data_IF_903723913268
#
_entry.id   IF_903723913268
#
_cell.length_a   1.000
_cell.length_b   1.000
_cell.length_c   1.000
_cell.angle_alpha   90.00
_cell.angle_beta   90.00
_cell.angle_gamma   90.00
#
_symmetry.space_group_name_H-M   'P 1'
#
loop_
_entity.id
_entity.type
_entity.pdbx_description
1 polymer ?
#
# COMPACT_ATOMS: atom_id res chain seq x y z
N UNK A 1 23.89 -14.05 -16.49
CA UNK A 1 23.40 -14.63 -15.24
C UNK A 1 22.78 -13.78 -14.67
N UNK A 2 22.64 -12.65 -14.48
CA UNK A 2 21.48 -11.71 -13.81
C UNK A 2 20.23 -11.47 -15.05
N UNK A 3 20.27 -11.96 -16.18
CA UNK A 3 19.30 -11.56 -17.13
C UNK A 3 18.76 -12.35 -17.40
N UNK A 4 18.83 -13.67 -17.09
CA UNK A 4 18.13 -15.31 -17.01
C UNK A 4 17.34 -15.25 -15.56
N UNK A 5 17.83 -14.81 -14.91
CA UNK A 5 17.43 -14.63 -13.28
C UNK A 5 16.00 -14.28 -13.05
N UNK A 6 16.61 -12.93 -13.29
CA UNK A 6 15.33 -11.89 -13.94
C UNK A 6 14.17 -12.28 -14.41
N UNK A 7 14.68 -13.10 -15.47
CA UNK A 7 13.79 -13.46 -17.11
C UNK A 7 12.83 -14.72 -16.58
N UNK A 8 13.31 -15.82 -15.59
CA UNK A 8 12.68 -16.94 -15.03
C UNK A 8 12.07 -16.44 -14.04
N UNK A 9 12.50 -15.57 -13.17
CA UNK A 9 11.62 -14.74 -11.80
C UNK A 9 10.05 -14.40 -12.68
N UNK A 10 10.41 -13.36 -13.62
CA UNK A 10 9.22 -12.91 -14.43
C UNK A 10 8.35 -14.09 -15.14
N UNK A 11 9.56 -15.28 -15.96
CA UNK A 11 8.10 -16.14 -15.98
C UNK A 11 7.33 -16.96 -15.36
N UNK A 12 7.80 -17.27 -13.78
CA UNK A 12 7.13 -17.83 -12.44
C UNK A 12 6.36 -17.02 -11.92
N UNK A 13 6.58 -15.18 -11.99
CA UNK A 13 5.38 -14.45 -11.96
C UNK A 13 4.09 -14.59 -12.59
N UNK A 14 4.35 -14.78 -13.97
CA UNK A 14 3.53 -14.35 -14.70
C UNK A 14 2.39 -15.88 -14.81
N UNK A 15 3.30 -16.83 -14.74
CA UNK A 15 2.63 -18.38 -14.59
C UNK A 15 2.27 -18.39 -13.54
N UNK A 16 2.59 -18.05 -12.14
CA UNK A 16 1.93 -17.67 -11.06
C UNK A 16 0.29 -17.20 -11.11
N UNK A 17 0.73 -16.11 -11.85
CA UNK A 17 -0.75 -15.47 -12.65
C UNK A 17 -1.68 -16.58 -12.99
N UNK A 18 -1.36 -16.54 -13.97
CA UNK A 18 -1.68 -17.76 -15.11
C UNK A 18 -2.29 -18.27 -14.41
N UNK A 19 -1.24 -19.44 -13.17
CA UNK A 19 -2.14 -20.61 -12.51
C UNK A 19 -3.01 -20.41 -11.66
N UNK A 20 -3.01 -19.24 -11.43
CA UNK A 20 -3.41 -18.50 -9.88
C UNK A 20 -4.72 -17.56 -10.20
N UNK A 21 -5.29 -16.97 -11.31
CA UNK A 21 -6.37 -15.91 -11.59
C UNK A 21 -7.72 -16.79 -11.42
N UNK A 22 -8.56 -16.57 -10.96
CA UNK A 22 -9.99 -17.57 -11.43
C UNK A 22 -10.26 -17.06 -12.92
N UNK A 23 -10.97 -17.68 -13.50
CA UNK A 23 -11.62 -17.87 -14.78
C UNK A 23 -12.49 -16.45 -14.94
N UNK A 24 -13.41 -15.96 -13.35
CA UNK A 24 -13.61 -15.09 -13.29
C UNK A 24 -13.22 -13.81 -13.57
N UNK A 25 -11.95 -13.97 -12.94
CA UNK A 25 -11.09 -12.85 -13.25
C UNK A 25 -10.72 -12.45 -15.03
N UNK A 26 -10.43 -13.47 -15.88
CA UNK A 26 -10.41 -12.89 -17.63
C UNK A 26 -11.62 -12.86 -17.66
N UNK A 27 -12.78 -13.28 -17.64
CA UNK A 27 -14.25 -12.85 -18.17
C UNK A 27 -14.64 -11.17 -17.83
N UNK A 28 -13.98 -10.90 -16.56
CA UNK A 28 -14.30 -9.72 -15.60
C UNK A 28 -14.00 -8.22 -16.59
N UNK A 29 -12.83 -8.05 -17.40
CA UNK A 29 -12.69 -6.96 -17.82
C UNK A 29 -13.83 -6.24 -18.55
N UNK A 30 -15.40 -6.75 -18.90
CA UNK A 30 -16.28 -5.93 -19.99
C UNK A 30 -16.91 -5.21 -19.15
N UNK A 31 -16.70 -5.33 -17.43
CA UNK A 31 -17.26 -5.04 -16.61
C UNK A 31 -16.82 -4.06 -15.48
N UNK A 32 -15.59 -4.35 -15.46
CA UNK A 32 -15.31 -3.56 -14.64
C UNK A 32 -15.24 -1.96 -14.95
N UNK A 33 -14.94 -0.82 -14.34
CA UNK A 33 -15.00 0.39 -14.61
C UNK A 33 -13.36 0.79 -14.63
N UNK A 34 -12.98 2.15 -15.09
CA UNK A 34 -11.60 2.37 -15.35
C UNK A 34 -10.85 2.66 -13.57
N UNK A 35 -9.79 2.16 -13.48
CA UNK A 35 -9.33 3.10 -12.44
C UNK A 35 -9.55 3.91 -11.75
N UNK A 36 -9.47 5.00 -12.90
CA UNK A 36 -10.34 6.57 -12.09
C UNK A 36 -11.41 6.82 -11.45
N UNK A 37 -12.42 5.87 -12.07
CA UNK A 37 -13.47 5.61 -11.38
C UNK A 37 -13.40 5.45 -9.78
N UNK A 38 -12.62 4.10 -9.07
CA UNK A 38 -12.19 3.71 -8.14
C UNK A 38 -11.61 4.84 -7.46
N UNK A 39 -10.64 5.54 -7.94
CA UNK A 39 -10.00 6.55 -7.30
C UNK A 39 -10.81 7.59 -6.82
N UNK A 40 -11.45 8.11 -7.42
CA UNK A 40 -12.77 9.19 -7.22
C UNK A 40 -13.77 9.22 -6.36
N UNK A 41 -13.96 7.62 -6.54
CA UNK A 41 -15.22 6.73 -5.74
C UNK A 41 -14.59 6.47 -4.52
N UNK A 42 -13.46 6.63 -4.10
CA UNK A 42 -12.74 5.64 -2.97
C UNK A 42 -12.77 6.81 -1.74
N UNK A 43 -13.01 6.70 -0.59
CA UNK A 43 -12.81 7.31 0.59
C UNK A 43 -12.56 7.19 1.65
N UNK A 44 -11.16 7.48 2.28
CA UNK A 44 -10.29 7.22 3.16
C UNK A 44 -11.06 7.28 4.69
N UNK A 45 -10.75 6.86 5.81
CA UNK A 45 -10.91 7.58 7.33
C UNK A 45 -9.96 6.75 7.84
N UNK A 46 -8.85 7.16 8.56
CA UNK A 46 -8.27 7.20 10.00
C UNK A 46 -8.39 6.78 11.07
N UNK A 47 -8.72 6.02 11.99
CA UNK A 47 -9.02 5.41 13.50
C UNK A 47 -7.74 6.17 13.76
N UNK A 48 -8.03 7.36 14.37
CA UNK A 48 -6.44 8.23 15.47
C UNK A 48 -7.60 7.92 16.65
N UNK A 49 -8.81 7.80 17.33
CA UNK A 49 -9.25 7.34 18.26
C UNK A 49 -9.19 8.91 19.10
N UNK A 50 -9.55 10.19 17.96
CA UNK A 50 -9.32 11.76 18.89
C UNK A 50 -7.92 12.15 19.14
N UNK A 51 -6.72 11.04 18.56
CA UNK A 51 -5.10 11.59 18.37
C UNK A 51 -5.16 12.32 17.54
N UNK A 52 -4.08 13.04 17.21
CA UNK A 52 -3.70 13.70 15.90
C UNK A 52 -2.18 13.44 15.72
N UNK A 53 -1.82 13.18 14.15
CA UNK A 53 -0.80 12.83 13.73
C UNK A 53 0.49 13.35 14.27
N UNK A 54 0.69 14.57 14.86
CA UNK A 54 1.70 14.96 15.68
C UNK A 54 1.96 14.27 16.63
N UNK A 55 1.08 14.07 17.46
CA UNK A 55 1.17 13.55 18.58
C UNK A 55 1.34 11.73 18.61
N UNK A 56 1.02 11.11 17.37
CA UNK A 56 1.96 9.63 17.21
C UNK A 56 2.94 9.70 17.04
N UNK A 57 3.61 11.04 15.92
CA UNK A 57 4.75 11.03 15.90
C UNK A 57 5.69 11.43 16.74
N UNK A 58 5.67 12.24 17.69
CA UNK A 58 6.12 12.71 18.92
C UNK A 58 6.18 11.20 20.21
N UNK A 59 5.63 10.34 20.09
CA UNK A 59 5.39 9.13 20.92
C UNK A 59 6.26 7.58 20.42
N UNK A 60 7.20 7.64 21.27
CA UNK A 60 8.55 6.48 20.65
C UNK A 60 7.93 5.21 20.96
N UNK A 61 6.56 4.89 20.25
CA UNK A 61 5.70 4.01 20.25
C UNK A 61 5.60 3.36 19.10
N UNK A 62 5.73 1.82 18.01
CA UNK A 62 4.76 1.55 17.40
C UNK A 62 3.58 1.92 17.42
N UNK A 63 2.82 2.32 16.60
CA UNK A 63 1.12 2.43 16.73
C UNK A 63 0.62 1.87 15.29
N UNK A 64 -0.19 1.00 16.00
CA UNK A 64 -1.25 0.35 14.40
C UNK A 64 -2.63 1.36 14.43
N UNK A 65 -2.95 1.82 13.19
CA UNK A 65 -3.65 2.79 12.82
C UNK A 65 -5.03 2.43 11.92
N UNK A 66 -5.73 1.60 12.86
CA UNK A 66 -7.06 1.32 11.69
C UNK A 66 -7.66 2.09 10.54
N UNK A 67 -7.54 1.60 9.00
CA UNK A 67 -8.03 2.30 7.66
C UNK A 67 -9.60 1.76 7.51
N UNK A 68 -10.40 2.78 7.46
CA UNK A 68 -11.59 1.95 6.99
C UNK A 68 -11.99 2.89 5.31
N UNK A 69 -12.06 1.90 4.02
CA UNK A 69 -12.23 2.39 2.72
C UNK A 69 -13.36 2.69 2.66
N UNK A 70 -14.06 3.35 2.13
CA UNK A 70 -15.88 3.40 1.61
C UNK A 70 -15.64 3.62 0.08
N UNK A 71 -15.88 2.53 -0.77
CA UNK A 71 -15.87 2.15 -2.14
C UNK A 71 -16.89 1.86 -2.84
N UNK A 72 -17.08 1.66 -4.49
CA UNK A 72 -18.25 1.31 -4.98
C UNK A 72 -18.17 -0.37 -4.67
N UNK A 73 -16.82 -0.83 -4.23
CA UNK A 73 -17.27 -2.74 -3.82
C UNK A 73 -17.56 -2.97 -1.96
N UNK A 74 -18.40 -1.54 -1.42
CA UNK A 74 -18.31 -1.57 -0.39
C UNK A 74 -17.20 -1.23 0.44
N UNK A 75 -17.76 -1.53 1.54
CA UNK A 75 -16.65 -1.01 3.18
C UNK A 75 -15.47 -2.01 2.89
N UNK A 76 -14.16 -1.98 2.87
CA UNK A 76 -12.80 -2.23 2.87
C UNK A 76 -11.50 -1.62 4.28
N UNK A 77 -11.61 -2.98 4.59
CA UNK A 77 -10.32 -2.55 6.05
C UNK A 77 -9.35 -2.75 5.43
N UNK A 78 -8.02 -1.86 6.13
CA UNK A 78 -7.14 -1.37 5.81
C UNK A 78 -6.51 -1.39 7.49
N UNK A 79 -5.04 -1.38 7.47
CA UNK A 79 -4.29 -0.65 8.53
C UNK A 79 -2.57 -0.07 8.15
N UNK A 80 -2.31 0.83 9.07
CA UNK A 80 -1.28 1.41 9.09
C UNK A 80 -0.47 1.21 10.27
N UNK A 81 0.61 0.37 10.03
CA UNK A 81 1.87 0.76 10.61
C UNK A 81 2.95 1.90 10.68
N UNK A 82 2.75 2.96 12.09
CA UNK A 82 3.44 4.04 12.00
C UNK A 82 4.59 3.42 13.16
N UNK A 83 6.24 3.61 12.78
CA UNK A 83 7.22 3.47 13.68
C UNK A 83 8.12 5.11 13.63
N UNK A 84 7.92 5.59 15.51
CA UNK A 84 8.23 6.78 14.86
C UNK A 84 9.90 6.91 15.08
N UNK A 85 10.16 7.85 14.27
CA UNK A 85 11.88 8.38 14.58
C UNK A 85 12.06 8.63 16.11
N UNK A 86 13.19 9.28 16.39
CA UNK A 86 13.71 9.65 17.44
C UNK A 86 13.50 11.00 17.96
N UNK A 87 13.14 11.74 16.33
CA UNK A 87 12.98 13.07 16.32
C UNK A 87 11.65 13.49 16.01
N UNK A 88 10.71 14.17 16.55
CA UNK A 88 8.99 14.16 15.51
C UNK A 88 9.04 14.97 14.84
N UNK A 89 10.02 15.78 13.92
CA UNK A 89 10.35 16.35 12.90
C UNK A 89 11.28 15.48 11.67
N UNK A 90 11.67 14.40 12.05
CA UNK A 90 12.30 13.56 10.98
C UNK A 90 11.37 13.70 10.18
N UNK A 91 11.94 13.01 8.62
CA UNK A 91 11.46 12.63 7.19
C UNK A 91 10.73 11.67 7.45
N UNK A 92 9.67 11.56 6.88
CA UNK A 92 8.57 10.06 6.82
C UNK A 92 9.00 9.22 5.43
N UNK A 93 8.94 7.97 5.68
CA UNK A 93 9.14 6.86 4.76
C UNK A 93 7.70 6.37 4.79
N UNK A 94 6.99 6.25 3.61
CA UNK A 94 5.92 5.43 3.38
C UNK A 94 6.26 4.09 2.77
N UNK A 95 6.30 3.36 2.99
CA UNK A 95 6.29 1.89 2.80
C UNK A 95 5.12 1.14 2.23
N UNK A 96 5.53 0.45 0.63
CA UNK A 96 3.88 -0.72 0.28
C UNK A 96 4.84 -1.62 -0.32
N UNK A 97 4.48 -2.30 0.16
CA UNK A 97 4.73 -4.41 0.41
C UNK A 97 4.48 -4.41 -0.94
N UNK A 98 4.72 -5.38 -1.49
CA UNK A 98 4.22 -6.46 -2.58
C UNK A 98 3.63 -7.57 -2.40
N UNK A 99 2.85 -8.20 -3.86
CA UNK A 99 1.58 -9.10 -3.75
C UNK A 99 2.24 -10.60 -2.67
N UNK A 100 3.33 -11.06 -2.48
CA UNK A 100 3.16 -12.06 -1.93
C UNK A 100 4.07 -11.83 -0.29
N UNK A 101 3.86 -10.70 0.23
CA UNK A 101 4.71 -10.10 1.35
C UNK A 101 3.81 -10.11 2.51
N UNK A 102 4.14 -10.21 3.64
CA UNK A 102 3.23 -9.74 4.79
C UNK A 102 3.45 -8.16 4.84
N UNK A 103 2.31 -8.09 5.41
CA UNK A 103 2.03 -6.28 5.59
C UNK A 103 3.22 -6.17 6.60
N UNK A 104 3.60 -4.85 6.52
CA UNK A 104 4.11 -4.69 7.74
C UNK A 104 5.64 -5.17 7.77
N UNK A 105 5.89 -6.27 7.21
CA UNK A 105 7.41 -6.75 7.61
C UNK A 105 8.20 -6.56 6.47
N UNK A 106 7.76 -6.59 5.19
CA UNK A 106 9.40 -7.16 4.58
C UNK A 106 9.78 -5.53 4.02
N UNK A 107 9.26 -4.59 3.32
CA UNK A 107 9.63 -3.29 3.05
C UNK A 107 10.26 -2.57 4.29
N UNK A 108 9.25 -2.21 5.23
CA UNK A 108 9.32 -1.42 6.03
C UNK A 108 10.23 -2.20 7.08
N UNK A 109 10.41 -3.18 7.84
CA UNK A 109 11.59 -4.15 8.88
C UNK A 109 12.37 -4.63 8.30
N UNK A 110 12.99 -4.90 7.26
CA UNK A 110 13.67 -5.84 6.31
C UNK A 110 14.57 -4.45 5.52
N UNK A 111 13.88 -3.90 4.80
CA UNK A 111 14.95 -2.92 4.19
C UNK A 111 14.62 -1.61 4.18
N UNK A 112 13.71 -0.96 4.72
CA UNK A 112 14.17 0.56 4.89
C UNK A 112 14.83 0.71 6.63
N UNK A 113 14.04 -0.10 7.64
CA UNK A 113 14.56 -0.07 8.71
C UNK A 113 16.12 0.00 9.19
N UNK A 114 16.72 -1.52 8.94
CA UNK A 114 18.12 -1.48 8.94
C UNK A 114 19.20 -0.36 7.95
N UNK A 115 18.89 0.31 7.44
CA UNK A 115 19.07 1.47 6.85
C UNK A 115 18.92 2.72 7.43
N UNK A 116 18.13 2.88 8.13
CA UNK A 116 17.23 4.14 8.39
C UNK A 116 17.33 4.31 10.20
N UNK A 117 17.46 3.50 10.65
CA UNK A 117 16.72 3.41 12.50
C UNK A 117 17.10 4.49 12.76
N UNK A 118 16.00 4.87 13.30
CA UNK A 118 15.86 6.60 14.20
C UNK A 118 16.01 7.62 13.63
N UNK A 119 15.93 7.86 12.28
CA UNK A 119 16.44 8.87 11.10
C UNK A 119 15.07 8.78 10.96
N UNK A 120 13.97 8.57 10.44
CA UNK A 120 12.64 8.26 9.48
C UNK A 120 12.16 7.81 10.02
N UNK A 121 10.48 8.69 10.08
CA UNK A 121 9.41 7.64 10.44
C UNK A 121 8.86 7.01 9.69
N UNK A 122 8.58 5.74 9.98
CA UNK A 122 8.21 4.56 8.99
C UNK A 122 6.93 4.58 9.07
N UNK A 123 5.91 4.66 8.03
CA UNK A 123 4.57 4.32 7.97
C UNK A 123 4.54 2.96 6.81
N UNK A 124 4.25 2.24 7.41
CA UNK A 124 3.87 0.67 6.00
C UNK A 124 2.55 0.82 5.70
N UNK A 125 1.82 0.28 4.74
CA UNK A 125 0.43 0.05 4.38
C UNK A 125 -0.13 -1.27 4.17
N UNK A 126 -0.98 -1.70 4.79
CA UNK A 126 -1.80 -2.70 4.42
C UNK A 126 -2.50 -2.91 3.42
N UNK A 127 -2.14 -3.33 1.72
CA UNK A 127 -3.01 -3.42 0.75
C UNK A 127 -4.24 -3.41 1.19
N UNK A 128 -5.38 -3.05 0.87
CA UNK A 128 -6.84 -3.72 0.40
C UNK A 128 -6.85 -4.99 -0.15
N UNK A 129 -7.73 -5.80 1.22
CA UNK A 129 -7.80 -7.13 0.73
C UNK A 129 -6.65 -7.91 1.10
N UNK A 130 -5.87 -7.37 1.64
CA UNK A 130 -4.83 -8.53 1.81
C UNK A 130 -3.90 -8.42 3.52
N UNK A 131 -5.46 -9.33 4.08
CA UNK A 131 -5.15 -9.75 5.51
C UNK A 131 -3.94 -10.40 5.52
N UNK A 132 -3.85 -11.91 5.13
CA UNK A 132 -2.86 -12.68 5.09
C UNK A 132 -2.53 -12.76 3.79
N UNK A 133 -0.66 -13.70 4.02
CA UNK A 133 -0.05 -13.63 2.49
C UNK A 133 -0.78 -14.52 1.24
N UNK A 134 -2.16 -15.54 1.70
CA UNK A 134 -2.47 -16.13 0.42
C UNK A 134 -4.24 -14.82 0.15
N UNK A 135 -4.76 -14.03 0.83
CA UNK A 135 -6.04 -13.24 0.88
C UNK A 135 -6.15 -12.24 -0.33
N UNK A 136 -5.02 -11.76 -0.98
CA UNK A 136 -4.89 -10.64 -1.74
C UNK A 136 -5.26 -11.72 -3.43
N UNK A 137 -4.67 -12.84 -3.59
CA UNK A 137 -4.82 -13.54 -4.84
C UNK A 137 -6.33 -13.72 -4.90
N UNK A 138 -6.80 -14.83 -3.51
CA UNK A 138 -8.31 -14.95 -3.68
C UNK A 138 -9.48 -13.69 -3.39
N UNK A 139 -9.29 -12.57 -3.12
CA UNK A 139 -10.29 -11.45 -3.28
C UNK A 139 -9.78 -10.64 -3.74
N UNK A 140 -8.29 -10.06 -3.76
CA UNK A 140 -8.16 -8.61 -4.94
C UNK A 140 -7.99 -8.67 -6.13
N UNK A 141 -7.36 -10.23 -6.52
CA UNK A 141 -7.60 -10.27 -7.99
C UNK A 141 -8.86 -11.40 -8.42
N UNK A 142 -10.09 -11.20 -7.85
CA UNK A 142 -10.76 -12.23 -7.99
C UNK A 142 -11.48 -11.78 -9.14
N UNK A 143 -11.60 -10.48 -9.56
CA UNK A 143 -11.82 -9.49 -10.57
C UNK A 143 -11.26 -8.62 -11.13
N UNK A 144 -11.58 -7.88 -11.86
CA UNK A 144 -10.66 -6.85 -12.52
C UNK A 144 -11.12 -5.60 -11.71
N UNK A 145 -12.34 -5.59 -10.99
CA UNK A 145 -12.65 -4.61 -10.42
C UNK A 145 -12.20 -4.44 -9.01
N UNK A 146 -12.27 -6.08 -8.34
CA UNK A 146 -11.09 -5.65 -7.32
C UNK A 146 -9.89 -5.27 -7.23
N UNK A 147 -9.62 -5.91 -8.34
CA UNK A 147 -7.51 -5.02 -8.72
C UNK A 147 -7.48 -3.92 -8.85
N UNK A 148 -8.61 -3.29 -9.59
CA UNK A 148 -8.68 -1.67 -9.78
C UNK A 148 -8.75 -1.18 -8.18
N UNK A 149 -9.60 -1.61 -7.86
CA UNK A 149 -10.27 -1.60 -6.18
C UNK A 149 -9.05 -1.33 -5.06
N UNK A 150 -7.96 -2.32 -5.38
CA UNK A 150 -7.35 -2.63 -4.17
C UNK A 150 -6.22 -1.82 -4.81
N UNK A 151 -5.25 -1.26 -5.83
CA UNK A 151 -4.79 -0.46 -6.45
C UNK A 151 -4.92 1.25 -5.86
N UNK A 152 -6.52 1.47 -6.58
CA UNK A 152 -6.89 2.62 -6.27
C UNK A 152 -7.06 2.84 -4.55
N UNK A 153 -7.40 2.18 -3.87
CA UNK A 153 -7.55 2.12 -2.31
C UNK A 153 -6.27 2.08 -1.74
N UNK A 154 -5.18 1.67 -2.10
CA UNK A 154 -3.97 1.72 -1.98
C UNK A 154 -3.62 3.44 -2.36
N UNK A 155 -3.52 3.55 -3.76
CA UNK A 155 -3.40 4.84 -3.92
C UNK A 155 -3.82 6.15 -2.47
N UNK A 156 -4.99 5.80 -2.67
CA UNK A 156 -5.94 7.22 -2.41
C UNK A 156 -5.43 7.29 -0.69
N UNK A 157 -5.28 6.00 0.01
CA UNK A 157 -4.89 5.95 1.43
C UNK A 157 -3.38 6.67 1.11
N UNK A 158 -2.29 7.00 0.45
CA UNK A 158 -1.37 7.50 0.19
C UNK A 158 -1.23 8.93 0.78
N UNK A 159 -2.39 8.67 -0.76
CA UNK A 159 -2.80 10.71 -0.62
C UNK A 159 -3.18 11.32 0.44
N UNK A 160 -4.37 10.89 0.70
CA UNK A 160 -4.84 11.28 2.48
C UNK A 160 -4.27 11.16 2.99
N UNK A 161 -3.33 10.10 3.34
CA UNK A 161 -2.27 10.47 4.69
C UNK A 161 -1.20 11.51 4.50
N UNK A 162 -0.73 11.57 3.35
CA UNK A 162 0.53 12.75 2.36
C UNK A 162 -0.41 14.58 3.09
N UNK A 163 -1.73 13.95 2.91
CA UNK A 163 -2.70 15.23 3.35
C UNK A 163 -2.77 15.51 4.30
N UNK A 164 -2.88 14.48 5.76
CA UNK A 164 -3.04 14.33 6.87
C UNK A 164 -2.07 14.55 7.91
N UNK A 165 -0.53 14.28 7.08
CA UNK A 165 0.51 14.11 7.78
C UNK A 165 1.14 15.75 8.39
N UNK A 166 1.23 15.83 9.38
CA UNK A 166 2.27 17.23 9.40
C UNK A 166 3.34 17.82 8.03
N UNK A 167 3.59 19.04 8.27
CA UNK A 167 5.07 19.28 7.07
C UNK A 167 6.20 18.47 7.61
N UNK A 168 6.63 17.82 6.19
CA UNK A 168 7.35 16.99 6.46
C UNK A 168 7.90 16.43 5.17
N UNK A 169 9.41 16.20 5.22
CA UNK A 169 9.85 15.57 3.83
C UNK A 169 9.65 13.78 3.57
N UNK A 170 8.71 13.64 2.81
CA UNK A 170 8.23 12.30 2.57
C UNK A 170 8.71 11.51 1.51
N UNK A 171 9.05 10.62 1.53
CA UNK A 171 9.36 9.22 0.28
C UNK A 171 8.61 8.58 0.83
N UNK A 172 7.97 7.52 -0.82
CA UNK A 172 6.87 6.95 -0.90
C UNK A 172 8.18 5.38 -1.61
N UNK A 173 8.40 4.09 -0.81
CA UNK A 173 9.20 3.52 -1.53
C UNK A 173 8.30 2.08 -1.30
N UNK A 174 8.25 1.19 -2.21
CA UNK A 174 7.40 0.12 -3.10
C UNK A 174 8.12 -1.23 -3.47
N UNK A 175 7.97 -1.94 -3.22
CA UNK A 175 8.51 -3.08 -3.84
C UNK A 175 7.31 -4.35 -4.75
N UNK A 176 7.98 -4.57 -6.21
CA UNK A 176 7.05 -5.48 -6.56
C UNK A 176 5.69 -4.80 -7.02
N UNK A 177 4.50 -5.16 -6.62
CA UNK A 177 3.22 -4.47 -6.99
C UNK A 177 2.95 -3.14 -5.88
N UNK A 178 4.28 -3.21 -4.99
CA UNK A 178 3.84 -1.96 -3.56
C UNK A 178 4.46 -0.99 -4.52
N UNK A 179 5.87 -1.38 -5.54
CA UNK A 179 6.64 -0.28 -6.24
C UNK A 179 5.63 0.09 -7.35
N UNK A 180 4.49 -0.58 -8.14
CA UNK A 180 3.86 -0.02 -9.05
C UNK A 180 2.72 1.32 -8.21
N UNK A 181 2.23 0.60 -7.12
CA UNK A 181 1.38 1.31 -6.38
C UNK A 181 1.98 2.84 -6.18
N UNK A 182 3.23 2.86 -5.69
CA UNK A 182 4.09 3.86 -5.50
C UNK A 182 4.30 4.93 -6.75
N UNK A 183 4.21 4.00 -7.89
CA UNK A 183 4.46 4.64 -9.10
C UNK A 183 3.47 5.62 -9.85
N UNK A 184 1.67 4.67 -9.57
CA UNK A 184 0.73 5.18 -9.66
C UNK A 184 0.14 6.51 -8.81
N UNK A 185 1.02 6.57 -7.30
CA UNK A 185 0.73 7.87 -6.80
C UNK A 185 1.11 8.67 -6.73
N UNK A 186 2.38 8.94 -7.79
CA UNK A 186 3.29 9.50 -7.96
C UNK A 186 2.86 10.52 -9.38
N UNK A 187 2.19 9.27 -10.21
CA UNK A 187 1.83 9.75 -11.73
C UNK A 187 0.09 10.76 -11.23
N UNK A 188 -0.71 10.30 -10.82
CA UNK A 188 -1.95 11.07 -10.03
C UNK A 188 -1.74 11.97 -9.44
N UNK A 189 -0.79 11.99 -8.38
CA UNK A 189 -0.46 13.19 -7.13
C UNK A 189 0.67 13.64 -7.25
N UNK A 190 1.02 13.90 -7.83
CA UNK A 190 2.66 14.17 -8.40
C UNK A 190 3.97 13.98 -7.66
N UNK A 191 3.56 13.41 -6.49
CA UNK A 191 4.72 12.17 -5.64
C UNK A 191 4.45 13.52 -4.02
N UNK A 192 5.53 12.68 -3.51
CA UNK A 192 6.01 13.85 -1.91
C UNK A 192 7.38 14.01 -2.69
N UNK A 193 7.16 15.48 -2.69
CA UNK A 193 8.84 15.89 -2.97
C UNK A 193 9.42 16.10 -1.60
#
# INVERSE_FOLDING_TARGET
MRTKFFQAMDHMVLKAMELGLPDSFEASYVEAEPLDYYLEASEVRFGLEGRQWANLLATPADHHIPVTLRTPLGLVSSRLKLTPAQRSDAPIIFCHHGLGQRPFDFVGRYFVRPILTGEAHIISLQAPFHWRMRDPIQTGFSSLAHLHQMLAGSVVIMEALRQALPPAPLLTVGLSLGGIITLLHQGYYGGAA
#
